data_IF_022515559453
#
_entry.id   IF_022515559453
#
_cell.length_a   1.000
_cell.length_b   1.000
_cell.length_c   1.000
_cell.angle_alpha   90.00
_cell.angle_beta   90.00
_cell.angle_gamma   90.00
#
_symmetry.space_group_name_H-M   'P 1'
#
loop_
_entity.id
_entity.type
_entity.pdbx_description
1 polymer ?
#
# COMPACT_ATOMS: atom_id res chain seq x y z
N UNK A 1 -4.38 -8.01 17.23
CA UNK A 1 -3.59 -6.80 17.51
C UNK A 1 -3.46 -6.15 16.31
N UNK A 2 -3.45 -4.99 16.00
CA UNK A 2 -3.47 -3.94 14.71
C UNK A 2 -2.08 -4.57 13.86
N UNK A 3 -0.88 -4.19 14.97
CA UNK A 3 0.37 -4.47 13.87
C UNK A 3 0.44 -5.88 13.24
N UNK A 4 -0.16 -6.94 14.40
CA UNK A 4 -0.22 -8.47 13.58
C UNK A 4 -1.00 -8.51 12.35
N UNK A 5 -2.00 -7.90 12.27
CA UNK A 5 -3.38 -8.03 11.04
C UNK A 5 -2.65 -7.59 10.33
N UNK A 6 -2.08 -6.24 9.78
CA UNK A 6 -1.36 -5.64 8.40
C UNK A 6 -0.22 -5.86 8.86
N UNK A 7 0.15 -6.94 9.73
CA UNK A 7 1.75 -7.61 9.15
C UNK A 7 1.23 -9.29 8.26
N UNK A 8 0.07 -9.41 8.48
CA UNK A 8 -0.22 -11.21 7.83
C UNK A 8 -1.40 -10.74 6.69
N UNK A 9 -2.43 -9.70 6.83
CA UNK A 9 -3.22 -9.77 6.39
C UNK A 9 -3.59 -8.61 5.01
N UNK A 10 -4.06 -9.03 4.03
CA UNK A 10 -4.01 -7.78 2.77
C UNK A 10 -4.58 -6.77 3.08
N UNK A 11 -5.75 -6.95 4.16
CA UNK A 11 -6.80 -5.75 4.58
C UNK A 11 -7.52 -5.25 3.48
N UNK A 12 -7.84 -5.76 2.36
CA UNK A 12 -9.06 -6.05 1.11
C UNK A 12 -7.79 -5.38 0.02
N UNK A 13 -6.51 -5.28 0.08
CA UNK A 13 -5.70 -4.92 -0.95
C UNK A 13 -5.48 -5.80 -1.42
N UNK A 14 -5.62 -6.66 -2.72
CA UNK A 14 -4.88 -7.42 -3.55
C UNK A 14 -3.92 -7.57 -3.70
N UNK A 15 -3.44 -5.93 -4.41
CA UNK A 15 -2.01 -5.66 -5.12
C UNK A 15 -1.80 -4.02 -4.77
N UNK A 16 -0.50 -3.55 -5.13
CA UNK A 16 -0.24 -2.22 -5.45
C UNK A 16 0.42 -1.81 -5.89
N UNK A 17 -0.02 -0.96 -6.92
CA UNK A 17 0.44 -0.51 -8.30
C UNK A 17 1.53 1.20 -7.87
N UNK A 18 2.74 0.89 -8.10
CA UNK A 18 3.34 2.08 -7.97
C UNK A 18 3.09 2.84 -9.37
N UNK A 19 3.41 4.12 -9.16
CA UNK A 19 3.06 5.53 -10.83
C UNK A 19 3.91 6.22 -10.45
N UNK A 20 4.28 7.08 -11.57
CA UNK A 20 4.16 8.43 -11.03
C UNK A 20 3.15 9.25 -10.80
N UNK A 21 3.07 10.16 -9.75
CA UNK A 21 2.38 10.93 -9.26
C UNK A 21 1.79 11.28 -10.13
N UNK A 22 2.06 12.09 -11.24
CA UNK A 22 1.04 12.81 -12.19
C UNK A 22 -0.33 11.75 -12.75
N UNK A 23 0.12 10.62 -12.84
CA UNK A 23 -0.72 9.69 -13.44
C UNK A 23 -1.68 8.21 -12.23
N UNK A 24 -1.78 8.94 -11.06
CA UNK A 24 -2.11 8.61 -9.57
C UNK A 24 -3.74 8.60 -10.08
N UNK A 25 -4.22 9.76 -10.08
CA UNK A 25 -5.83 9.41 -10.14
C UNK A 25 -6.55 9.15 -11.57
N UNK A 26 -5.52 8.88 -12.35
CA UNK A 26 -5.84 8.81 -14.19
C UNK A 26 -6.01 6.88 -14.05
N UNK A 27 -4.79 6.87 -13.31
CA UNK A 27 -4.36 4.87 -13.19
C UNK A 27 -5.81 4.59 -12.29
N UNK A 28 -5.79 5.05 -11.56
CA UNK A 28 -7.57 4.45 -10.29
C UNK A 28 -8.88 5.12 -11.08
N UNK A 29 -9.08 5.46 -12.06
CA UNK A 29 -10.13 6.09 -12.85
C UNK A 29 -9.67 4.47 -14.16
N UNK A 30 -8.95 4.01 -14.46
CA UNK A 30 -8.84 3.30 -15.22
C UNK A 30 -8.99 2.00 -15.14
N UNK A 31 -8.54 1.55 -13.44
CA UNK A 31 -8.93 0.82 -12.92
C UNK A 31 -10.40 0.19 -12.77
N UNK A 32 -11.02 1.66 -12.32
CA UNK A 32 -12.39 1.15 -11.96
C UNK A 32 -13.23 1.29 -13.07
N UNK A 33 -12.58 2.03 -14.25
CA UNK A 33 -13.25 1.50 -15.31
C UNK A 33 -13.33 0.54 -16.13
N UNK A 34 -12.61 -0.49 -15.83
CA UNK A 34 -11.94 -1.64 -15.83
C UNK A 34 -12.89 -3.05 -15.26
N UNK A 35 -13.45 -2.56 -13.90
CA UNK A 35 -14.22 -3.34 -12.91
C UNK A 35 -13.40 -3.15 -11.82
N UNK A 36 -12.37 -2.74 -11.42
CA UNK A 36 -11.07 -2.88 -10.61
C UNK A 36 -11.44 -1.89 -9.69
N UNK A 37 -11.94 -2.37 -7.92
CA UNK A 37 -11.59 -1.12 -7.08
C UNK A 37 -10.43 -0.80 -6.94
N UNK A 38 -10.42 0.80 -7.01
CA UNK A 38 -9.14 0.96 -6.63
C UNK A 38 -9.26 2.67 -5.94
N UNK A 39 -7.77 2.78 -4.80
CA UNK A 39 -7.60 3.83 -4.91
C UNK A 39 -6.51 4.51 -4.82
N UNK A 40 -5.88 5.97 -4.51
CA UNK A 40 -4.50 6.28 -4.15
C UNK A 40 -3.99 6.13 -3.21
N UNK A 41 -3.54 4.83 -2.48
CA UNK A 41 -3.45 4.52 -1.42
C UNK A 41 -2.18 5.23 -0.36
N UNK A 42 -1.10 6.03 -1.23
CA UNK A 42 -0.24 6.95 -0.76
C UNK A 42 0.80 7.45 -1.43
N UNK A 43 2.00 7.35 -0.66
CA UNK A 43 3.05 7.74 -1.86
C UNK A 43 4.31 7.15 -1.40
N UNK A 44 5.75 7.41 -2.08
CA UNK A 44 6.53 6.73 -2.01
C UNK A 44 7.48 8.21 -1.69
N UNK A 45 8.21 8.35 -0.33
CA UNK A 45 9.27 9.05 -0.15
C UNK A 45 10.84 8.92 -0.62
N UNK A 46 11.68 9.57 -0.81
CA UNK A 46 12.68 9.35 -0.41
C UNK A 46 13.51 8.79 1.28
N UNK A 47 13.92 7.83 1.54
CA UNK A 47 14.54 7.54 2.37
C UNK A 47 14.46 5.78 2.98
N UNK A 48 14.74 5.48 3.98
CA UNK A 48 14.91 3.92 4.17
C UNK A 48 13.88 3.02 3.89
N UNK A 49 14.02 1.87 3.71
CA UNK A 49 12.80 1.04 3.12
C UNK A 49 11.89 0.99 4.54
N UNK A 50 10.89 1.46 4.45
CA UNK A 50 9.60 1.02 5.30
C UNK A 50 8.11 1.23 4.73
N UNK A 51 7.40 1.00 5.43
CA UNK A 51 5.87 0.96 5.27
C UNK A 51 5.41 1.99 6.55
N UNK A 52 4.89 2.80 6.06
CA UNK A 52 3.89 3.53 7.21
C UNK A 52 1.89 3.60 7.18
N UNK A 53 2.00 3.23 8.08
CA UNK A 53 0.38 3.29 8.46
C UNK A 53 -0.23 4.45 8.86
N UNK A 54 -0.28 6.07 8.73
CA UNK A 54 -0.13 6.63 9.65
C UNK A 54 -1.95 6.20 10.79
N UNK A 55 -2.89 6.48 10.25
CA UNK A 55 -4.29 6.30 10.79
C UNK A 55 -3.81 5.52 12.44
N UNK A 56 -3.11 4.29 11.70
CA UNK A 56 -2.83 3.30 12.93
C UNK A 56 -1.43 3.23 13.43
N UNK A 57 -0.48 4.40 13.27
CA UNK A 57 0.22 4.76 13.93
C UNK A 57 1.35 3.67 14.11
N UNK A 58 1.56 2.72 12.85
CA UNK A 58 2.18 1.81 12.66
C UNK A 58 3.59 2.07 11.81
N UNK A 59 4.84 1.55 12.00
CA UNK A 59 5.61 1.59 10.98
C UNK A 59 6.63 -0.22 10.67
N UNK A 60 6.38 -0.40 9.63
CA UNK A 60 7.29 -1.70 9.58
C UNK A 60 8.68 -1.22 8.19
N UNK A 61 9.58 -2.07 9.34
CA UNK A 61 10.99 -1.65 8.87
C UNK A 61 11.43 -2.84 7.66
N UNK A 62 12.44 -2.27 6.90
CA UNK A 62 12.62 -3.36 6.01
C UNK A 62 12.95 -4.96 6.33
N UNK A 63 13.38 -4.86 7.64
CA UNK A 63 13.23 -6.10 8.42
C UNK A 63 11.60 -6.74 9.35
N UNK A 64 10.55 -6.33 9.08
CA UNK A 64 9.29 -6.38 8.99
C UNK A 64 8.97 -6.61 8.05
N UNK A 65 9.45 -6.46 6.56
CA UNK A 65 8.82 -7.11 5.42
C UNK A 65 9.29 -7.99 4.85
N UNK A 66 8.93 -9.18 5.42
CA UNK A 66 9.41 -10.45 4.69
C UNK A 66 7.81 -11.31 4.09
N UNK A 67 7.69 -12.06 3.26
CA UNK A 67 7.15 -12.68 2.76
C UNK A 67 7.09 -13.15 3.94
N UNK A 68 6.20 -14.23 4.75
CA UNK A 68 5.91 -15.13 5.76
C UNK A 68 5.40 -16.13 4.57
N UNK A 69 6.12 -17.44 5.01
CA UNK A 69 5.02 -19.18 4.20
C UNK A 69 4.31 -19.14 4.54
#
# INVERSE_FOLDING_TARGET
DDREAYGNLNMGAGFARFVASADAERTVDVARGAGVSALVAGRVDNGPKRAIIEPLQLTFSGDDLHVRA
#
